data_IF_439532575612
#
_entry.id   IF_439532575612
#
_cell.length_a   1.000
_cell.length_b   1.000
_cell.length_c   1.000
_cell.angle_alpha   90.00
_cell.angle_beta   90.00
_cell.angle_gamma   90.00
#
_symmetry.space_group_name_H-M   'P 1'
#
loop_
_entity.id
_entity.type
_entity.pdbx_description
1 polymer ?
#
# COMPACT_ATOMS: atom_id res chain seq x y z
N UNK A 1 -19.33 -32.91 -19.39
CA UNK A 1 -19.79 -31.48 -19.61
C UNK A 1 -20.16 -30.55 -18.73
N UNK A 2 -20.86 -31.02 -17.62
CA UNK A 2 -21.45 -30.18 -16.63
C UNK A 2 -20.05 -29.62 -15.62
N UNK A 3 -19.01 -30.82 -15.82
CA UNK A 3 -17.97 -30.38 -14.49
C UNK A 3 -17.01 -29.34 -14.95
N UNK A 4 -16.63 -29.36 -16.42
CA UNK A 4 -16.26 -28.29 -16.79
C UNK A 4 -16.67 -26.77 -17.40
N UNK A 5 -17.95 -26.93 -17.39
CA UNK A 5 -18.80 -25.31 -16.65
C UNK A 5 -17.83 -25.15 -15.78
N UNK A 6 -18.73 -25.77 -14.55
CA UNK A 6 -18.82 -25.38 -13.62
C UNK A 6 -16.85 -25.05 -12.89
N UNK A 7 -15.84 -25.17 -13.64
CA UNK A 7 -14.83 -25.42 -12.99
C UNK A 7 -14.02 -23.63 -14.16
N UNK A 8 -15.02 -23.88 -15.08
CA UNK A 8 -14.50 -22.38 -15.61
C UNK A 8 -15.02 -21.28 -15.03
N UNK A 9 -16.60 -21.45 -14.34
CA UNK A 9 -17.21 -20.66 -13.80
C UNK A 9 -16.69 -20.19 -12.56
N UNK A 10 -15.50 -20.73 -12.22
CA UNK A 10 -15.30 -20.40 -10.47
C UNK A 10 -14.10 -20.11 -11.25
N UNK A 11 -13.09 -19.70 -11.94
CA UNK A 11 -12.11 -19.42 -12.67
C UNK A 11 -12.45 -18.38 -13.04
N UNK A 12 -13.40 -17.87 -13.67
CA UNK A 12 -13.89 -16.48 -13.84
C UNK A 12 -14.80 -15.93 -12.79
N UNK A 13 -15.21 -16.58 -11.55
CA UNK A 13 -15.39 -15.59 -10.74
C UNK A 13 -14.63 -15.21 -9.88
N UNK A 14 -13.16 -16.08 -9.35
CA UNK A 14 -12.01 -15.53 -8.90
C UNK A 14 -11.36 -14.71 -9.39
N UNK A 15 -11.30 -14.63 -11.01
CA UNK A 15 -11.06 -13.04 -11.63
C UNK A 15 -11.68 -11.92 -10.98
N UNK A 16 -13.35 -12.00 -10.37
CA UNK A 16 -13.92 -10.74 -10.44
C UNK A 16 -13.52 -10.51 -8.86
N UNK A 17 -13.02 -11.08 -8.37
CA UNK A 17 -12.77 -10.93 -6.47
C UNK A 17 -11.87 -10.01 -5.92
N UNK A 18 -11.05 -9.21 -6.91
CA UNK A 18 -10.22 -7.90 -6.72
C UNK A 18 -10.97 -6.76 -7.26
N UNK A 19 -11.97 -6.67 -6.66
CA UNK A 19 -12.58 -5.62 -7.13
C UNK A 19 -11.96 -3.69 -6.49
N UNK A 20 -11.28 -3.38 -7.64
CA UNK A 20 -10.70 -2.06 -7.54
C UNK A 20 -12.10 -1.35 -6.76
N UNK A 21 -11.92 -0.66 -5.89
CA UNK A 21 -13.02 0.38 -5.49
C UNK A 21 -12.04 1.81 -6.04
N UNK A 22 -12.04 2.01 -7.61
CA UNK A 22 -11.82 2.94 -7.60
C UNK A 22 -12.80 3.45 -8.55
N UNK A 23 -13.46 4.97 -8.20
CA UNK A 23 -14.91 5.49 -8.61
C UNK A 23 -14.34 6.09 -9.54
N UNK A 24 -14.24 5.63 -10.86
CA UNK A 24 -14.09 6.26 -12.25
C UNK A 24 -14.57 7.56 -12.57
N UNK A 25 -14.02 8.51 -13.35
CA UNK A 25 -14.80 9.89 -13.54
C UNK A 25 -15.14 10.79 -12.72
N UNK A 26 -14.41 10.39 -11.17
CA UNK A 26 -14.50 11.08 -10.17
C UNK A 26 -12.95 11.82 -9.99
N UNK A 27 -12.69 13.06 -9.47
CA UNK A 27 -11.91 14.15 -8.96
C UNK A 27 -11.00 13.02 -7.65
N UNK A 28 -10.16 12.32 -7.67
CA UNK A 28 -9.12 12.41 -6.61
C UNK A 28 -8.18 13.48 -6.72
N UNK A 29 -8.14 13.92 -5.40
CA UNK A 29 -6.76 15.44 -5.08
C UNK A 29 -5.81 14.76 -4.19
N UNK A 30 -4.66 15.28 -4.49
CA UNK A 30 -3.61 15.37 -3.63
C UNK A 30 -4.08 16.18 -2.56
N UNK A 31 -3.58 15.63 -0.98
CA UNK A 31 -3.99 16.23 0.28
C UNK A 31 -2.16 17.41 0.40
N UNK A 32 -1.50 16.75 0.00
CA UNK A 32 -0.29 17.87 -0.16
C UNK A 32 0.50 18.75 -1.37
N UNK A 33 -0.46 18.51 -2.07
CA UNK A 33 -0.43 19.47 -3.44
C UNK A 33 -1.35 19.69 -3.84
N UNK A 34 -1.53 21.01 -4.69
CA UNK A 34 -2.83 21.70 -5.59
C UNK A 34 -2.90 21.01 -6.70
N UNK A 35 -2.92 19.86 -6.84
CA UNK A 35 -3.56 19.16 -7.88
C UNK A 35 -4.13 17.64 -7.58
N UNK A 36 -4.77 16.92 -8.89
CA UNK A 36 -5.80 15.99 -8.88
C UNK A 36 -5.77 15.02 -9.83
N UNK A 37 -5.90 14.18 -9.99
CA UNK A 37 -6.28 12.55 -11.05
C UNK A 37 -7.36 12.46 -10.91
N UNK A 38 -7.71 12.01 -12.57
CA UNK A 38 -9.38 12.16 -12.78
C UNK A 38 -9.16 10.06 -13.50
N UNK A 39 -9.67 9.23 -12.90
CA UNK A 39 -9.14 7.96 -13.49
C UNK A 39 -10.32 7.82 -14.28
N UNK A 40 -10.38 7.35 -15.21
CA UNK A 40 -11.31 6.74 -16.54
C UNK A 40 -10.74 5.39 -16.50
N UNK A 41 -11.91 4.74 -17.45
CA UNK A 41 -11.23 3.45 -18.10
C UNK A 41 -10.09 3.16 -18.65
N UNK A 42 -10.41 3.93 -20.29
CA UNK A 42 -9.71 4.18 -21.05
C UNK A 42 -8.49 5.77 -21.28
N UNK A 43 -8.41 6.27 -20.07
CA UNK A 43 -7.79 7.16 -19.75
C UNK A 43 -7.53 8.26 -18.02
N UNK A 44 -6.69 8.90 -18.14
CA UNK A 44 -6.73 9.51 -16.79
C UNK A 44 -6.23 10.57 -16.98
N UNK A 45 -6.99 12.14 -16.14
CA UNK A 45 -6.31 13.04 -16.59
C UNK A 45 -5.95 13.53 -15.38
N UNK A 46 -4.20 14.55 -15.55
CA UNK A 46 -3.91 15.29 -14.12
C UNK A 46 -4.04 16.38 -14.21
N UNK A 47 -4.16 16.95 -13.12
CA UNK A 47 -4.08 18.67 -13.02
C UNK A 47 -3.29 18.76 -11.97
N UNK A 48 -1.98 19.66 -12.58
CA UNK A 48 -0.85 20.13 -11.12
C UNK A 48 -0.85 20.97 -11.34
N UNK A 49 -0.36 22.24 -10.32
CA UNK A 49 0.42 23.52 -10.38
C UNK A 49 1.74 23.30 -10.72
N UNK A 50 1.70 23.97 -11.66
CA UNK A 50 2.95 24.46 -12.17
C UNK A 50 3.44 26.00 -11.36
N UNK A 51 4.49 25.91 -10.60
CA UNK A 51 4.64 27.02 -9.89
C UNK A 51 4.94 28.28 -11.09
N UNK A 52 5.07 27.85 -11.94
CA UNK A 52 5.40 29.29 -13.29
C UNK A 52 4.27 29.18 -14.30
N UNK A 53 3.40 28.86 -14.35
CA UNK A 53 2.44 28.97 -15.52
C UNK A 53 0.98 28.63 -15.13
N UNK A 54 0.54 28.40 -14.07
CA UNK A 54 -0.83 28.05 -13.13
C UNK A 54 -0.97 26.84 -13.29
N UNK A 55 -2.38 26.51 -13.63
CA UNK A 55 -2.63 24.46 -13.10
C UNK A 55 -2.63 24.28 -14.69
N UNK A 56 -1.92 23.48 -14.91
CA UNK A 56 -1.65 22.47 -15.69
C UNK A 56 -2.67 21.41 -16.10
N UNK A 57 -3.49 21.07 -17.04
CA UNK A 57 -4.42 19.53 -17.19
C UNK A 57 -3.57 19.04 -17.95
N UNK A 58 -3.40 18.21 -18.08
CA UNK A 58 -2.76 17.03 -18.66
C UNK A 58 -3.44 15.76 -18.67
N UNK A 59 -4.23 15.32 -20.11
CA UNK A 59 -4.90 14.82 -20.51
C UNK A 59 -4.04 13.28 -20.96
N UNK A 60 -4.05 12.14 -20.39
CA UNK A 60 -3.09 11.03 -21.13
C UNK A 60 -3.90 9.52 -21.47
N UNK A 61 -4.05 9.49 -22.91
CA UNK A 61 -4.64 8.31 -22.99
C UNK A 61 -3.65 6.91 -21.94
N UNK A 62 -4.54 6.30 -21.40
CA UNK A 62 -4.06 5.47 -20.59
C UNK A 62 -4.57 4.43 -21.25
N UNK A 63 -3.94 3.01 -20.12
CA UNK A 63 -4.78 1.56 -19.84
C UNK A 63 -4.13 1.22 -18.52
N UNK A 64 -5.61 1.55 -17.80
CA UNK A 64 -5.73 0.23 -16.62
C UNK A 64 -5.49 -1.34 -17.18
N UNK A 65 -4.29 -1.84 -16.55
CA UNK A 65 -4.41 -3.38 -17.14
C UNK A 65 -3.95 -4.18 -16.02
N UNK A 66 -4.11 -5.29 -15.04
CA UNK A 66 -4.34 -6.05 -14.50
C UNK A 66 -3.29 -7.16 -14.78
N UNK A 67 -1.96 -7.23 -14.13
CA UNK A 67 -1.55 -8.62 -13.94
C UNK A 67 -2.21 -9.15 -12.86
N UNK A 68 -1.57 -10.62 -12.58
CA UNK A 68 -1.60 -11.42 -11.64
C UNK A 68 -2.05 -10.86 -10.18
N UNK A 69 -1.31 -9.79 -9.74
CA UNK A 69 -1.19 -8.62 -8.62
C UNK A 69 -1.67 -8.01 -8.63
N UNK A 70 -1.00 -6.92 -9.46
CA UNK A 70 -0.60 -5.63 -9.76
C UNK A 70 -1.33 -4.85 -10.77
N UNK A 71 -2.69 -3.68 -10.88
CA UNK A 71 -3.16 -2.97 -11.37
C UNK A 71 -1.72 -2.09 -11.99
N UNK A 72 -2.06 -1.59 -13.19
CA UNK A 72 -0.77 -0.47 -13.48
C UNK A 72 -1.61 0.50 -14.26
N UNK A 73 -1.25 1.50 -14.07
CA UNK A 73 -1.73 2.99 -14.91
C UNK A 73 -0.38 3.27 -15.60
N UNK A 74 -0.64 3.01 -16.80
CA UNK A 74 0.13 3.07 -18.10
C UNK A 74 -0.18 4.42 -19.22
N UNK A 75 0.82 5.42 -19.26
CA UNK A 75 0.90 6.71 -19.97
C UNK A 75 0.94 6.21 -21.28
N UNK A 76 0.28 6.12 -22.59
CA UNK A 76 0.63 5.52 -24.01
C UNK A 76 1.10 6.68 -24.54
N UNK A 77 1.48 7.64 -24.26
CA UNK A 77 1.97 8.98 -25.23
C UNK A 77 3.01 8.93 -24.63
N UNK A 78 4.01 8.53 -23.00
CA UNK A 78 4.62 8.86 -22.51
C UNK A 78 5.01 7.20 -22.47
N UNK A 79 5.89 6.23 -22.75
CA UNK A 79 5.99 5.18 -22.64
C UNK A 79 6.91 4.81 -21.26
N UNK A 80 7.68 5.73 -20.53
CA UNK A 80 7.88 5.95 -19.12
C UNK A 80 7.36 6.11 -18.28
N UNK A 81 6.08 6.47 -18.14
CA UNK A 81 4.86 7.05 -17.21
C UNK A 81 3.93 5.71 -16.56
N UNK A 82 4.75 5.16 -15.95
CA UNK A 82 3.61 4.41 -15.40
C UNK A 82 3.69 3.75 -14.18
N UNK A 83 2.46 3.52 -13.29
CA UNK A 83 2.45 3.77 -11.92
C UNK A 83 2.03 1.87 -11.65
N UNK A 84 2.32 1.63 -10.02
CA UNK A 84 1.56 0.69 -9.87
C UNK A 84 0.18 1.35 -9.11
N UNK A 85 -0.73 0.72 -9.02
CA UNK A 85 -2.05 1.45 -8.79
C UNK A 85 -2.67 0.21 -7.40
N UNK A 86 -2.34 1.67 -6.49
CA UNK A 86 -2.65 0.59 -4.97
C UNK A 86 -4.26 1.31 -4.79
N UNK A 87 -4.83 0.60 -3.86
CA UNK A 87 -6.62 1.46 -3.20
C UNK A 87 -6.66 0.91 -1.83
N UNK A 88 -7.65 1.56 -1.25
CA UNK A 88 -8.47 1.56 -0.62
C UNK A 88 -9.57 1.80 -0.17
N UNK A 89 -10.37 1.39 0.60
CA UNK A 89 -11.59 2.52 0.98
C UNK A 89 -12.12 2.60 2.79
N UNK A 90 -11.77 3.61 3.43
CA UNK A 90 -12.23 3.90 4.80
C UNK A 90 -13.00 5.08 5.40
N UNK A 91 -13.80 4.23 5.46
CA UNK A 91 -15.82 5.26 5.85
C UNK A 91 -16.03 5.64 4.53
N UNK A 92 -16.38 7.18 4.41
CA UNK A 92 -16.52 7.58 2.97
C UNK A 92 -15.67 7.99 1.73
N UNK A 93 -14.18 7.87 2.25
CA UNK A 93 -12.95 8.16 1.78
C UNK A 93 -12.06 7.23 0.90
N UNK A 94 -12.15 7.42 0.00
CA UNK A 94 -11.23 6.48 -0.97
C UNK A 94 -9.85 7.29 -1.22
N UNK A 95 -9.00 5.87 -0.76
CA UNK A 95 -7.82 5.99 -1.03
C UNK A 95 -7.17 5.72 -2.38
N UNK A 96 -6.14 6.62 -3.38
CA UNK A 96 -5.68 6.05 -4.47
C UNK A 96 -3.70 6.31 -4.44
N UNK A 97 -3.49 5.56 -4.01
CA UNK A 97 -1.75 5.61 -4.28
C UNK A 97 -0.96 5.39 -5.36
N UNK A 98 -0.72 6.05 -6.09
CA UNK A 98 0.54 5.52 -7.28
C UNK A 98 1.82 5.20 -6.65
N UNK A 99 2.15 4.35 -7.02
CA UNK A 99 4.07 3.68 -6.98
C UNK A 99 4.39 3.92 -8.43
N UNK A 100 5.83 4.74 -8.11
CA UNK A 100 6.26 4.29 -9.54
C UNK A 100 7.74 4.55 -9.13
N UNK A 101 9.30 4.40 -10.15
CA UNK A 101 9.80 4.31 -10.17
C UNK A 101 10.84 5.75 -9.50
N UNK A 102 12.07 6.05 -8.72
CA UNK A 102 12.18 6.80 -8.57
C UNK A 102 13.82 6.97 -9.58
N UNK A 103 14.69 7.36 -9.96
CA UNK A 103 16.17 7.97 -10.05
C UNK A 103 16.77 8.29 -8.84
N UNK A 104 16.80 7.75 -8.22
CA UNK A 104 18.00 8.23 -6.73
C UNK A 104 19.07 6.99 -6.74
N UNK A 105 20.43 7.59 -6.75
CA UNK A 105 21.40 6.77 -7.25
C UNK A 105 21.99 6.17 -5.39
N UNK A 106 21.46 6.62 -4.70
CA UNK A 106 21.40 5.90 -3.18
C UNK A 106 19.96 5.00 -2.47
N UNK A 107 19.53 4.85 -3.25
CA UNK A 107 18.47 3.82 -2.51
C UNK A 107 18.62 2.53 -3.20
N UNK A 108 18.62 1.50 -2.96
CA UNK A 108 18.51 -0.15 -3.50
C UNK A 108 16.83 -0.36 -3.54
N UNK A 109 15.61 0.83 -2.94
CA UNK A 109 14.17 0.59 -3.38
C UNK A 109 14.30 1.84 -4.15
N UNK A 110 13.58 1.82 -5.27
CA UNK A 110 12.87 3.21 -5.70
C UNK A 110 11.99 3.04 -6.12
N UNK A 111 11.33 3.06 -4.87
CA UNK A 111 9.58 3.51 -4.86
C UNK A 111 9.56 5.08 -5.11
N UNK A 112 8.19 5.56 -5.31
CA UNK A 112 7.72 6.92 -5.00
C UNK A 112 6.46 6.55 -4.78
N UNK A 113 5.46 6.96 -3.94
CA UNK A 113 4.48 7.04 -3.53
C UNK A 113 3.50 8.44 -3.64
N UNK A 114 2.99 8.28 -4.43
CA UNK A 114 1.99 9.56 -4.84
C UNK A 114 0.22 9.58 -4.13
N UNK A 115 -0.09 10.10 -3.36
CA UNK A 115 -1.39 9.73 -2.53
C UNK A 115 -2.06 11.28 -3.74
N UNK A 116 -3.52 10.19 -3.58
CA UNK A 116 -4.49 10.93 -4.18
C UNK A 116 -5.52 10.71 -3.11
N UNK A 117 -6.87 11.36 -2.82
CA UNK A 117 -7.91 10.79 -2.31
C UNK A 117 -9.34 11.32 -2.23
N UNK A 118 -10.34 10.57 -2.54
CA UNK A 118 -11.78 10.98 -3.05
C UNK A 118 -12.85 11.14 -1.80
N UNK A 119 -13.63 11.84 -1.72
CA UNK A 119 -14.79 12.39 -0.85
C UNK A 119 -16.17 12.72 -1.17
N UNK A 120 -16.63 12.18 -1.04
CA UNK A 120 -18.64 12.93 -1.31
C UNK A 120 -18.48 14.53 -0.92
N UNK A 121 -18.30 14.78 0.42
CA UNK A 121 -18.02 15.94 0.41
C UNK A 121 -17.20 16.40 0.41
N UNK A 122 -17.04 17.49 -0.80
CA UNK A 122 -16.26 18.58 -1.24
C UNK A 122 -15.80 19.64 0.54
N UNK A 123 -16.71 20.26 1.14
CA UNK A 123 -16.39 20.87 2.07
C UNK A 123 -15.44 20.29 3.34
N UNK A 124 -15.16 18.86 3.03
CA UNK A 124 -14.32 18.20 3.84
C UNK A 124 -12.74 17.97 3.66
N UNK A 125 -12.37 18.68 2.25
CA UNK A 125 -11.48 19.25 1.68
C UNK A 125 -9.99 18.96 2.64
N UNK A 126 -10.09 20.54 3.13
CA UNK A 126 -8.90 20.87 4.51
C UNK A 126 -9.20 20.24 5.52
N UNK A 127 -9.60 19.08 6.06
CA UNK A 127 -9.26 18.21 7.21
C UNK A 127 -9.50 16.66 6.53
N UNK A 128 -9.12 16.36 5.33
CA UNK A 128 -9.02 15.16 4.63
C UNK A 128 -7.52 14.22 5.33
N UNK A 129 -7.92 12.85 5.81
CA UNK A 129 -6.81 12.27 6.45
C UNK A 129 -5.89 11.97 5.28
N UNK A 130 -4.67 11.87 5.79
CA UNK A 130 -3.67 11.46 5.22
C UNK A 130 -3.28 10.03 5.36
N UNK A 131 -2.55 8.99 4.62
CA UNK A 131 -2.01 7.87 4.91
C UNK A 131 -0.33 8.45 5.98
N UNK A 132 -0.24 8.07 7.23
CA UNK A 132 1.28 8.21 7.62
C UNK A 132 1.33 6.84 7.79
N UNK A 133 3.24 6.51 7.74
CA UNK A 133 3.47 5.41 8.05
C UNK A 133 3.71 5.57 9.23
N UNK A 134 4.28 4.21 10.35
CA UNK A 134 4.50 4.59 11.31
C UNK A 134 5.76 4.70 11.76
N UNK A 135 6.59 5.53 12.65
CA UNK A 135 7.86 5.10 12.85
C UNK A 135 8.42 3.63 14.04
N UNK A 136 9.30 3.19 13.46
CA UNK A 136 9.69 1.43 14.18
C UNK A 136 10.39 1.97 14.58
N UNK A 137 10.15 1.21 16.16
CA UNK A 137 10.63 1.30 17.48
C UNK A 137 11.77 0.10 17.63
N UNK A 138 11.23 -1.09 16.98
CA UNK A 138 12.08 -2.00 17.36
C UNK A 138 11.56 -3.04 16.44
N UNK A 139 12.32 -4.33 15.61
CA UNK A 139 12.11 -5.68 15.40
C UNK A 139 12.28 -6.34 15.82
N UNK A 140 11.33 -7.74 16.22
CA UNK A 140 12.54 -8.79 16.67
C UNK A 140 13.28 -10.04 15.72
N UNK A 141 12.49 -9.65 14.84
CA UNK A 141 13.24 -9.93 13.32
C UNK A 141 13.02 -9.44 11.98
N UNK A 142 14.19 -9.19 11.34
CA UNK A 142 14.48 -8.76 10.50
C UNK A 142 16.01 -9.38 9.13
N UNK A 143 15.71 -9.58 8.10
CA UNK A 143 16.22 -9.74 7.21
C UNK A 143 17.35 -8.91 6.93
N UNK A 144 18.23 -9.71 7.00
CA UNK A 144 20.05 -8.67 6.17
C UNK A 144 20.45 -9.51 5.08
N UNK A 145 21.06 -8.48 4.26
CA UNK A 145 21.57 -9.17 2.95
C UNK A 145 22.62 -8.41 2.76
N UNK A 146 23.34 -9.39 2.44
CA UNK A 146 25.59 -8.72 2.42
C UNK A 146 25.34 -8.74 0.80
N UNK A 147 25.69 -7.59 0.44
CA UNK A 147 25.40 -7.10 -1.73
C UNK A 147 27.42 -7.45 -1.52
N UNK A 148 27.19 -7.63 -3.12
CA UNK A 148 28.72 -7.90 -3.54
C UNK A 148 29.89 -7.22 -3.03
N UNK A 149 29.59 -5.94 -2.81
CA UNK A 149 30.57 -4.90 -2.71
C UNK A 149 30.68 -4.37 -1.22
N UNK A 150 30.12 -5.57 -0.31
CA UNK A 150 30.52 -5.74 1.24
C UNK A 150 29.21 -4.91 1.83
N UNK A 151 28.35 -4.27 1.05
CA UNK A 151 27.22 -3.25 2.06
C UNK A 151 26.05 -4.80 2.48
N UNK A 152 26.02 -4.00 3.61
CA UNK A 152 24.72 -4.46 4.55
C UNK A 152 23.58 -4.05 3.97
N UNK A 153 22.50 -4.51 3.84
CA UNK A 153 21.15 -4.08 3.90
C UNK A 153 20.74 -4.37 4.92
N UNK A 154 19.41 -3.62 5.52
CA UNK A 154 19.05 -4.17 6.27
C UNK A 154 17.12 -3.74 6.05
N UNK A 155 16.23 -4.82 5.95
CA UNK A 155 14.88 -5.07 5.73
C UNK A 155 14.08 -4.80 6.86
N UNK A 156 14.43 -3.51 7.57
CA UNK A 156 13.93 -2.99 8.64
C UNK A 156 13.70 -1.60 8.07
N UNK A 157 12.09 -0.43 7.93
CA UNK A 157 12.55 0.59 7.61
C UNK A 157 12.84 1.31 8.87
N UNK A 158 12.61 2.88 8.80
CA UNK A 158 12.63 3.94 9.95
C UNK A 158 11.50 4.29 10.14
N UNK A 159 10.64 4.49 8.87
CA UNK A 159 9.37 4.70 8.48
C UNK A 159 8.59 3.81 7.98
N UNK A 160 7.38 3.14 7.92
CA UNK A 160 6.85 2.04 7.37
C UNK A 160 5.91 2.50 6.14
N UNK A 161 6.40 3.33 5.23
CA UNK A 161 5.94 3.73 4.03
C UNK A 161 6.29 2.56 2.92
N UNK A 162 5.75 2.83 2.19
CA UNK A 162 6.15 2.50 0.81
C UNK A 162 7.14 2.49 0.10
N UNK A 163 7.56 3.63 0.16
CA UNK A 163 8.56 4.44 -0.25
C UNK A 163 10.26 4.11 0.21
N UNK A 164 9.75 3.54 1.34
CA UNK A 164 10.97 3.20 2.44
C UNK A 164 11.76 1.79 2.47
N UNK A 165 12.24 1.24 2.93
CA UNK A 165 12.83 0.07 3.17
C UNK A 165 11.20 -0.58 3.44
N UNK A 166 11.12 -1.85 2.45
CA UNK A 166 9.73 -3.14 3.42
C UNK A 166 10.72 -3.34 5.21
N UNK A 167 9.71 -3.61 5.80
CA UNK A 167 9.97 -4.54 6.53
C UNK A 167 9.70 -6.27 6.01
N UNK A 168 10.98 -7.39 6.04
CA UNK A 168 11.30 -8.29 5.88
C UNK A 168 12.02 -8.89 7.47
N UNK A 169 11.21 -10.37 7.13
CA UNK A 169 11.26 -11.27 8.26
C UNK A 169 11.49 -12.70 7.89
N UNK A 170 12.48 -13.43 8.03
CA UNK A 170 12.57 -15.10 7.72
C UNK A 170 11.60 -15.76 8.07
N UNK A 171 10.91 -16.55 6.99
CA UNK A 171 10.11 -17.26 7.25
C UNK A 171 9.95 -18.29 8.28
N UNK A 172 11.32 -19.12 8.44
CA UNK A 172 11.82 -19.68 9.73
C UNK A 172 11.58 -19.46 11.21
N UNK A 173 11.37 -17.64 11.09
CA UNK A 173 11.95 -17.17 12.52
C UNK A 173 10.73 -17.12 13.41
N UNK A 174 11.22 -17.72 14.96
CA UNK A 174 9.93 -18.00 15.90
C UNK A 174 9.44 -16.68 16.33
N UNK A 175 9.67 -15.51 16.10
CA UNK A 175 9.60 -14.39 16.66
C UNK A 175 9.59 -13.64 15.01
N UNK A 176 7.99 -12.91 14.78
CA UNK A 176 7.83 -11.90 13.51
C UNK A 176 7.05 -10.98 14.16
N UNK A 177 8.00 -10.39 14.94
CA UNK A 177 7.05 -8.89 15.88
C UNK A 177 7.62 -7.46 15.41
N UNK A 178 7.59 -6.64 14.79
CA UNK A 178 7.28 -5.42 14.77
C UNK A 178 6.82 -4.33 15.44
N UNK A 179 7.46 -3.10 16.36
CA UNK A 179 6.99 -2.63 17.09
C UNK A 179 6.86 -0.95 16.60
N UNK A 180 5.89 -0.23 16.83
CA UNK A 180 5.68 0.87 15.89
C UNK A 180 5.03 2.12 16.71
N UNK A 181 5.17 3.06 16.02
CA UNK A 181 4.33 4.58 16.84
C UNK A 181 4.37 5.63 16.09
N UNK A 182 3.20 6.29 16.11
CA UNK A 182 2.91 7.63 15.14
C UNK A 182 3.88 8.72 15.64
N UNK A 183 4.26 9.55 14.41
CA UNK A 183 5.00 10.37 14.43
C UNK A 183 5.08 11.26 15.18
N UNK A 184 3.36 11.70 16.12
CA UNK A 184 3.38 12.83 16.73
C UNK A 184 2.55 12.53 17.95
N UNK A 185 2.10 13.37 18.96
CA UNK A 185 0.85 12.69 19.48
C UNK A 185 -0.54 13.21 18.89
N UNK A 186 -0.64 12.10 17.88
CA UNK A 186 -1.72 11.87 16.89
C UNK A 186 -2.39 10.72 17.38
N UNK A 187 -3.55 11.19 17.31
CA UNK A 187 -4.52 9.82 17.81
C UNK A 187 -5.10 9.05 16.29
N UNK A 188 -5.27 7.76 16.26
CA UNK A 188 -5.76 6.81 15.46
C UNK A 188 -6.57 6.08 16.02
N UNK A 189 -7.51 5.64 15.10
CA UNK A 189 -8.24 4.06 15.50
C UNK A 189 -8.25 2.89 14.27
N UNK A 190 -7.59 3.38 13.25
CA UNK A 190 -7.73 2.49 11.51
C UNK A 190 -5.92 2.45 11.18
N UNK A 191 -5.69 1.18 11.18
CA UNK A 191 -4.33 0.81 10.73
C UNK A 191 -4.68 0.50 9.19
N UNK A 192 -4.01 0.80 7.95
CA UNK A 192 -3.96 0.02 6.88
C UNK A 192 -2.29 -0.62 6.30
N UNK A 193 -2.82 -1.55 5.84
CA UNK A 193 -1.50 -2.68 5.95
C UNK A 193 -0.89 -2.84 4.10
N UNK A 194 0.05 -2.58 3.56
CA UNK A 194 0.23 -2.90 2.46
C UNK A 194 0.95 -4.18 2.56
N UNK A 195 0.43 -5.29 2.09
CA UNK A 195 0.52 -6.69 2.56
C UNK A 195 2.22 -7.04 1.06
N UNK A 196 3.05 -7.85 1.52
CA UNK A 196 3.78 -8.46 0.71
C UNK A 196 4.71 -7.27 -0.10
N UNK A 197 6.11 -7.44 -1.07
CA UNK A 197 6.79 -6.83 -1.33
C UNK A 197 6.38 -6.10 -2.66
N UNK A 198 5.67 -4.92 -2.25
CA UNK A 198 5.70 -3.97 -3.41
C UNK A 198 7.04 -3.28 -3.97
N UNK A 199 6.97 -3.60 -4.91
CA UNK A 199 8.49 -2.86 -5.76
C UNK A 199 8.04 -2.36 -6.97
N UNK A 200 8.38 -1.26 -7.77
CA UNK A 200 7.95 -0.94 -8.91
C UNK A 200 8.66 -1.42 -9.79
N UNK A 201 10.21 -1.33 -9.98
CA UNK A 201 11.57 -2.06 -10.49
C UNK A 201 11.39 -3.36 -10.47
N UNK A 202 10.74 -4.37 -9.11
CA UNK A 202 10.59 -5.74 -9.17
C UNK A 202 9.18 -6.29 -8.72
N UNK A 203 8.02 -6.20 -9.72
CA UNK A 203 7.27 -6.23 -9.10
C UNK A 203 6.83 -7.61 -8.93
N UNK A 204 7.43 -8.62 -9.46
CA UNK A 204 7.45 -10.28 -9.51
C UNK A 204 8.31 -10.91 -8.13
N UNK A 205 8.81 -10.05 -7.34
CA UNK A 205 9.12 -9.85 -6.14
C UNK A 205 8.16 -10.62 -5.24
N UNK A 206 6.44 -9.62 -5.46
CA UNK A 206 5.24 -9.47 -4.68
C UNK A 206 4.79 -11.53 -4.44
N UNK A 207 4.95 -12.06 -5.87
CA UNK A 207 4.74 -13.53 -5.88
C UNK A 207 5.99 -14.45 -5.25
N UNK A 208 6.87 -13.91 -5.38
CA UNK A 208 8.24 -15.20 -4.93
C UNK A 208 8.79 -15.05 -3.23
N UNK A 209 8.23 -13.70 -2.52
CA UNK A 209 8.08 -13.40 -1.33
C UNK A 209 7.09 -13.86 -0.56
N UNK A 210 6.87 -14.45 0.62
CA UNK A 210 5.98 -14.93 1.39
C UNK A 210 5.09 -13.70 2.06
N UNK A 211 3.79 -14.19 2.19
CA UNK A 211 3.23 -12.38 2.38
C UNK A 211 2.28 -13.32 3.45
N UNK A 212 2.00 -12.10 4.36
CA UNK A 212 1.01 -12.03 5.84
C UNK A 212 -0.32 -12.80 5.37
N UNK A 213 -0.32 -13.72 6.11
CA UNK A 213 -1.61 -14.24 5.90
C UNK A 213 -2.68 -14.03 7.22
N UNK A 214 -2.00 -14.29 8.74
CA UNK A 214 -2.78 -14.06 9.86
C UNK A 214 -1.65 -13.16 10.54
N UNK A 215 -2.61 -12.50 10.99
CA UNK A 215 -1.66 -10.87 11.77
C UNK A 215 -2.26 -11.09 13.67
N UNK A 216 -1.40 -10.72 14.32
CA UNK A 216 -1.59 -10.41 15.35
C UNK A 216 -1.61 -8.62 15.84
N UNK A 217 -2.56 -7.79 16.43
CA UNK A 217 -1.92 -6.48 16.55
C UNK A 217 -2.73 -6.62 18.17
N UNK A 218 -1.31 -5.60 19.12
CA UNK A 218 -1.60 -5.47 20.04
C UNK A 218 -1.66 -3.85 20.13
N UNK A 219 -2.15 -2.98 21.07
CA UNK A 219 -2.40 -1.59 21.43
C UNK A 219 -2.98 -1.79 22.71
N UNK A 220 -2.56 -0.75 23.37
CA UNK A 220 -2.65 -0.62 24.83
C UNK A 220 -2.64 -1.94 25.98
N UNK A 221 -4.04 -2.35 25.98
CA UNK A 221 -4.27 -3.59 27.32
C UNK A 221 -5.12 -4.51 25.89
N UNK A 222 -5.38 -4.09 24.56
CA UNK A 222 -5.99 -4.82 23.61
C UNK A 222 -5.11 -6.13 22.76
N UNK A 223 -5.27 -7.14 22.41
CA UNK A 223 -5.11 -7.89 21.35
C UNK A 223 -6.09 -7.97 20.48
N UNK A 224 -5.97 -8.84 19.48
CA UNK A 224 -6.79 -9.12 18.34
C UNK A 224 -5.83 -9.66 17.19
N UNK A 225 -6.71 -10.54 16.57
CA UNK A 225 -5.81 -11.29 15.36
C UNK A 225 -6.74 -10.91 13.87
N UNK A 226 -6.70 -10.44 13.04
CA UNK A 226 -6.83 -10.36 11.61
C UNK A 226 -6.29 -11.40 10.14
N UNK A 227 -7.27 -11.53 9.46
CA UNK A 227 -6.99 -12.34 8.55
C UNK A 227 -6.64 -11.26 7.04
N UNK A 228 -5.66 -11.46 6.53
CA UNK A 228 -5.26 -10.75 5.44
C UNK A 228 -5.36 -11.39 3.99
N UNK A 229 -6.40 -10.51 3.16
CA UNK A 229 -6.07 -11.21 1.65
C UNK A 229 -4.75 -11.10 1.27
N UNK A 230 -4.79 -12.15 0.11
CA UNK A 230 -3.82 -12.18 -0.89
C UNK A 230 -3.66 -11.22 -1.43
N UNK A 231 -3.56 -10.12 -1.28
CA UNK A 231 -3.06 -8.83 -2.12
C UNK A 231 -2.35 -7.52 -1.88
N UNK A 232 -1.73 -6.74 -2.98
CA UNK A 232 -1.05 -5.54 -2.74
C UNK A 232 -2.28 -4.21 -2.80
N UNK A 233 -3.33 -4.37 -2.76
CA UNK A 233 -4.24 -3.55 -1.76
C UNK A 233 -3.72 -3.28 -0.89
N UNK A 234 -4.16 -2.10 -0.26
CA UNK A 234 -4.28 -1.81 0.66
C UNK A 234 -5.19 -2.31 1.57
N UNK A 235 -5.08 -2.80 3.35
CA UNK A 235 -5.93 -3.43 3.48
C UNK A 235 -6.09 -2.33 5.27
N UNK A 236 -7.33 -2.13 4.80
CA UNK A 236 -7.78 -1.53 6.13
C UNK A 236 -8.31 -2.08 7.69
N UNK A 237 -7.90 -2.18 8.49
CA UNK A 237 -7.89 -2.49 9.81
C UNK A 237 -8.60 -1.50 11.09
N UNK A 238 -9.85 -1.98 11.33
CA UNK A 238 -10.18 -0.92 12.50
C UNK A 238 -10.01 -1.51 13.92
N UNK A 239 -9.39 -0.68 14.54
CA UNK A 239 -8.80 -1.11 16.15
C UNK A 239 -9.86 -1.47 16.99
N UNK A 240 -11.02 -0.15 17.08
CA UNK A 240 -11.90 -0.03 18.18
C UNK A 240 -13.54 0.64 16.79
N UNK A 241 -14.26 0.16 17.29
CA UNK A 241 -15.80 0.22 17.30
C UNK A 241 -16.26 1.26 17.27
N UNK A 242 -15.79 2.27 18.18
CA UNK A 242 -15.99 2.88 19.14
C UNK A 242 -15.44 4.44 18.67
N UNK A 243 -15.89 5.67 18.97
CA UNK A 243 -14.91 6.76 18.70
C UNK A 243 -13.64 7.28 19.72
N UNK A 244 -12.90 5.56 19.95
CA UNK A 244 -11.93 5.86 20.69
C UNK A 244 -10.70 6.02 19.75
N UNK A 245 -10.27 6.99 20.16
CA UNK A 245 -8.75 7.15 19.48
C UNK A 245 -7.50 6.98 20.26
N UNK A 246 -6.55 6.03 20.00
CA UNK A 246 -5.15 6.06 19.98
C UNK A 246 -4.03 6.82 19.59
N UNK A 247 -3.53 7.24 20.52
CA UNK A 247 -2.21 8.01 20.85
C UNK A 247 -0.73 6.78 20.79
N UNK A 248 -0.77 5.75 21.48
CA UNK A 248 -0.10 4.71 22.05
C UNK A 248 0.73 4.28 20.54
N UNK A 249 1.73 2.96 20.95
CA UNK A 249 2.63 2.71 20.55
C UNK A 249 1.74 0.95 19.84
N UNK A 250 1.60 0.49 18.65
CA UNK A 250 1.02 -1.17 18.24
C UNK A 250 2.34 -1.79 18.46
N UNK A 251 1.86 -3.40 18.85
CA UNK A 251 2.93 -4.19 18.09
C UNK A 251 1.96 -5.09 17.07
N UNK A 252 2.65 -5.29 16.08
CA UNK A 252 2.29 -6.41 15.16
C UNK A 252 2.74 -7.35 14.84
N UNK A 253 2.17 -9.01 15.30
CA UNK A 253 3.27 -10.02 14.97
C UNK A 253 2.19 -11.06 14.03
N UNK A 254 3.21 -11.25 13.30
CA UNK A 254 2.97 -12.22 11.78
C UNK A 254 2.19 -13.70 12.17
N UNK A 255 1.70 -14.00 12.38
CA UNK A 255 1.18 -15.91 12.73
C UNK A 255 1.39 -16.60 11.87
N UNK A 256 0.77 -16.33 10.23
CA UNK A 256 0.62 -17.06 9.12
C UNK A 256 0.57 -16.26 8.49
N UNK A 257 1.45 -16.99 6.95
CA UNK A 257 1.83 -16.49 6.22
C UNK A 257 0.71 -17.24 4.51
N UNK A 258 0.76 -16.52 3.60
CA UNK A 258 0.82 -17.16 1.85
C UNK A 258 2.14 -17.33 1.32
N UNK A 259 2.59 -19.15 1.28
CA UNK A 259 3.93 -19.00 0.78
C UNK A 259 4.24 -18.24 -0.19
N UNK A 260 5.77 -17.59 -0.52
CA UNK A 260 6.47 -16.94 -1.76
C UNK A 260 6.45 -18.47 -2.25
N UNK A 261 6.39 -18.18 -3.92
CA UNK A 261 6.91 -18.88 -5.03
C UNK A 261 8.59 -19.70 -4.97
N UNK A 262 9.31 -18.74 -4.26
CA UNK A 262 10.60 -18.86 -4.07
C UNK A 262 11.32 -18.79 -2.90
N UNK A 263 10.89 -17.72 -2.34
CA UNK A 263 11.68 -17.29 -0.63
C UNK A 263 10.47 -17.58 0.11
N UNK A 264 11.14 -17.98 0.95
CA UNK A 264 10.10 -17.87 2.28
C UNK A 264 9.97 -16.92 3.68
N UNK A 265 10.48 -16.04 2.96
CA UNK A 265 11.17 -14.63 3.59
C UNK A 265 9.69 -13.33 3.64
N UNK A 266 8.97 -13.00 4.26
CA UNK A 266 7.89 -12.67 5.26
C UNK A 266 7.82 -11.35 4.82
N UNK A 267 6.70 -10.82 3.90
CA UNK A 267 7.38 -8.86 3.22
C UNK A 267 6.14 -8.63 3.86
N UNK A 268 6.09 -7.03 4.41
CA UNK A 268 4.96 -5.79 4.62
C UNK A 268 5.60 -4.95 4.19
N UNK A 269 5.21 -3.98 3.41
CA UNK A 269 5.87 -3.36 1.93
C UNK A 269 5.39 -1.76 3.05
N UNK A 270 4.19 -1.54 3.58
CA UNK A 270 3.60 -0.65 4.53
C UNK A 270 3.07 -0.86 5.38
N UNK A 271 3.23 0.03 6.49
CA UNK A 271 1.85 -0.23 7.50
C UNK A 271 1.32 1.24 7.89
N UNK A 272 0.04 1.75 8.00
CA UNK A 272 0.12 3.33 8.01
C UNK A 272 -0.87 3.14 9.05
N UNK A 273 -0.51 4.28 9.49
CA UNK A 273 -1.88 5.05 10.31
C UNK A 273 -3.01 6.38 9.49
N UNK A 274 -4.08 6.44 10.32
CA UNK A 274 -4.99 7.32 9.54
C UNK A 274 -5.22 8.09 11.04
N UNK A 275 -5.32 9.57 10.63
CA UNK A 275 -5.07 11.12 11.84
C UNK A 275 -6.25 10.67 11.89
N UNK A 276 -6.67 10.66 12.92
CA UNK A 276 -8.30 10.97 13.62
C UNK A 276 -8.41 12.62 13.67
N UNK A 277 -8.92 13.64 13.22
CA UNK A 277 -8.61 14.92 13.52
C UNK A 277 -10.52 15.64 14.23
#
# INVERSE_FOLDING_TARGET
MKKVLFVILIYFICDFLFSQNIKYGYVYNNPSEYGSIIINKDSYSVNCLDGKEGIKNENYNSKIFENQYFNWLENREKLNDKYILLTCSIKDLDFLTLVCSRDSSNNYFKNWEIYYNYCDDYNKYNSMPCLHGFKVIKADSFLLEKLKNGTELKYLPKYTWISNMPWATRGGSDKKEIYLEPNSLITYNTIVIANGFICFDKPYLYEQNSRAKKIRISWDNNTKEFELQDTPNFQTIVLSNKEEYYDGSVQLEILEVYEGSKYSDVVISGIYYIECN
#
